data_IF_793392515697
#
_entry.id   IF_793392515697
#
_cell.length_a   1.000
_cell.length_b   1.000
_cell.length_c   1.000
_cell.angle_alpha   90.00
_cell.angle_beta   90.00
_cell.angle_gamma   90.00
#
_symmetry.space_group_name_H-M   'P 1'
#
loop_
_entity.id
_entity.type
_entity.pdbx_description
1 polymer ?
#
# COMPACT_ATOMS: atom_id res chain seq x y z
N UNK A 1 -2.27 -15.75 2.27
CA UNK A 1 -1.89 -15.02 2.65
C UNK A 1 -1.47 -15.43 4.14
N UNK A 2 -1.04 -15.43 5.15
CA UNK A 2 -1.07 -15.98 6.80
C UNK A 2 -0.45 -14.54 7.61
N UNK A 3 -1.14 -13.54 8.49
CA UNK A 3 -1.12 -12.57 8.90
C UNK A 3 0.35 -12.59 9.48
N UNK A 4 1.64 -11.91 8.92
CA UNK A 4 2.86 -11.78 9.97
C UNK A 4 2.82 -11.21 11.63
N UNK A 5 1.80 -11.56 12.18
CA UNK A 5 1.68 -10.87 13.59
C UNK A 5 0.91 -11.63 14.01
N UNK A 6 -0.02 -12.52 13.89
CA UNK A 6 -0.74 -13.22 14.64
C UNK A 6 -1.44 -14.61 13.67
N UNK A 7 -0.54 -15.36 12.57
CA UNK A 7 -0.74 -16.20 11.88
C UNK A 7 -2.10 -16.72 10.94
N UNK A 8 -3.14 -15.81 11.66
CA UNK A 8 -4.24 -16.18 11.03
C UNK A 8 -4.67 -15.91 9.47
N UNK A 9 -5.16 -16.23 8.63
CA UNK A 9 -5.43 -16.03 7.40
C UNK A 9 -6.31 -15.10 7.10
N UNK A 10 -5.25 -14.26 5.94
CA UNK A 10 -5.95 -12.83 5.66
C UNK A 10 -6.90 -12.95 4.47
N UNK A 11 -7.64 -11.49 4.55
CA UNK A 11 -8.57 -11.48 3.24
C UNK A 11 -8.00 -11.00 2.18
N UNK A 12 -7.63 -11.01 0.95
CA UNK A 12 -7.17 -10.65 -0.21
C UNK A 12 -8.44 -9.65 -0.55
N UNK A 13 -7.83 -8.73 -1.12
CA UNK A 13 -8.52 -7.31 -1.96
C UNK A 13 -7.22 -6.45 -2.54
N UNK A 14 -7.70 -4.92 -2.42
CA UNK A 14 -6.72 -4.25 -3.01
C UNK A 14 -7.18 -2.89 -1.96
N UNK A 15 -6.01 -1.85 -2.19
CA UNK A 15 -5.83 -0.89 -1.59
C UNK A 15 -6.53 0.08 -3.12
N UNK A 16 -6.87 0.65 -2.84
CA UNK A 16 -7.51 2.00 -3.95
C UNK A 16 -7.48 3.11 -4.19
N UNK A 17 -7.57 3.90 -4.74
CA UNK A 17 -7.40 5.69 -4.99
C UNK A 17 -7.40 6.19 -6.19
N UNK A 18 -7.92 7.21 -6.47
CA UNK A 18 -8.10 8.26 -7.35
C UNK A 18 -6.69 8.64 -7.73
N UNK A 19 -5.53 8.67 -6.97
CA UNK A 19 -4.25 9.26 -7.20
C UNK A 19 -3.64 8.27 -6.86
N UNK A 20 -1.93 8.61 -7.36
CA UNK A 20 -0.77 8.10 -6.84
C UNK A 20 -0.91 6.91 -5.29
N UNK A 21 -0.68 5.82 -5.02
CA UNK A 21 -0.28 5.69 -3.20
C UNK A 21 1.41 5.15 -3.32
N UNK A 22 2.16 6.08 -2.53
CA UNK A 22 3.22 5.43 -2.21
C UNK A 22 3.36 5.83 -0.43
N UNK A 23 4.90 4.62 -0.10
CA UNK A 23 5.04 5.03 1.32
C UNK A 23 6.00 6.04 1.62
N UNK A 24 5.74 7.06 2.54
CA UNK A 24 6.87 7.63 3.07
C UNK A 24 7.18 7.50 4.46
N UNK A 25 8.49 7.69 5.04
CA UNK A 25 8.53 7.41 6.57
C UNK A 25 7.80 9.00 7.04
N UNK A 26 7.38 10.16 6.58
CA UNK A 26 6.35 11.08 7.00
C UNK A 26 5.41 11.38 6.33
N UNK A 27 3.83 12.04 7.07
CA UNK A 27 3.12 12.31 6.98
C UNK A 27 2.82 13.95 6.08
N UNK A 28 2.81 13.76 4.63
CA UNK A 28 2.49 14.75 3.51
C UNK A 28 1.41 15.83 4.37
N UNK A 29 1.30 17.09 3.79
CA UNK A 29 0.18 18.02 3.93
C UNK A 29 -0.45 18.75 3.06
N UNK A 30 0.49 18.74 1.96
CA UNK A 30 0.47 19.46 0.66
C UNK A 30 1.44 18.29 -0.41
N UNK A 31 1.08 18.62 -1.73
CA UNK A 31 1.84 18.19 -2.92
C UNK A 31 2.39 16.37 -2.56
N UNK A 32 1.29 15.31 -2.84
CA UNK A 32 1.29 14.30 -3.02
C UNK A 32 2.08 13.74 -4.18
N UNK A 33 3.22 13.69 -4.67
CA UNK A 33 4.43 13.65 -5.52
C UNK A 33 5.48 12.49 -4.51
N UNK A 34 5.67 11.43 -5.16
CA UNK A 34 6.99 10.75 -4.08
C UNK A 34 7.81 11.90 -4.96
N UNK A 35 9.07 11.34 -3.47
CA UNK A 35 10.31 11.73 -4.11
C UNK A 35 11.16 10.63 -3.36
N UNK A 36 11.86 9.82 -4.60
CA UNK A 36 13.05 8.47 -4.30
C UNK A 36 13.83 8.75 -3.74
N UNK A 37 14.60 10.24 -3.53
CA UNK A 37 16.16 10.66 -3.56
C UNK A 37 15.51 10.91 -1.40
N UNK A 38 14.06 11.02 -1.16
CA UNK A 38 13.84 11.13 0.24
C UNK A 38 13.39 9.58 0.57
N UNK A 39 13.51 8.78 -0.19
CA UNK A 39 13.53 7.58 0.41
C UNK A 39 12.01 7.05 0.41
N UNK A 40 10.90 8.00 -0.70
CA UNK A 40 9.04 7.84 -0.93
C UNK A 40 9.58 6.29 -1.76
N UNK A 41 8.75 5.52 -1.61
CA UNK A 41 8.58 4.26 -2.48
C UNK A 41 7.09 4.29 -3.33
N UNK A 42 7.14 3.94 -4.51
CA UNK A 42 5.80 3.90 -4.93
C UNK A 42 5.33 2.69 -4.70
N UNK A 43 3.94 2.70 -4.45
CA UNK A 43 3.13 1.30 -4.15
C UNK A 43 2.09 0.92 -5.16
N UNK A 44 1.65 1.80 -5.71
CA UNK A 44 0.85 1.79 -7.04
C UNK A 44 0.82 3.28 -7.68
N UNK A 45 1.49 3.36 -8.73
CA UNK A 45 1.56 4.21 -9.99
C UNK A 45 0.30 5.05 -10.34
N UNK A 46 0.40 6.31 -10.53
CA UNK A 46 -0.54 6.88 -11.32
C UNK A 46 -1.45 6.40 -12.59
N UNK A 47 -2.38 6.27 -12.63
CA UNK A 47 -3.52 5.28 -13.62
C UNK A 47 -4.37 6.79 -14.16
N UNK A 48 -4.99 6.41 -15.27
CA UNK A 48 -5.84 7.33 -16.20
C UNK A 48 -7.55 7.32 -15.21
N UNK A 49 -7.49 5.66 -14.51
CA UNK A 49 -8.36 5.79 -14.35
C UNK A 49 -8.67 5.15 -12.68
N UNK A 50 -7.62 5.68 -11.91
CA UNK A 50 -7.17 5.06 -10.70
C UNK A 50 -6.22 4.38 -10.50
N UNK A 51 -5.64 4.11 -9.42
CA UNK A 51 -4.75 3.22 -9.44
C UNK A 51 -4.87 2.36 -7.72
N UNK A 52 -4.30 1.25 -8.26
CA UNK A 52 -4.44 0.41 -6.64
C UNK A 52 -3.15 -1.02 -6.61
N UNK A 53 -3.23 -1.42 -5.54
CA UNK A 53 -2.25 -2.74 -5.64
C UNK A 53 -3.19 -3.51 -4.81
N UNK A 54 -2.76 -5.17 -5.19
CA UNK A 54 -3.18 -6.24 -4.26
C UNK A 54 -2.89 -6.51 -2.78
N UNK A 55 -3.63 -6.18 -2.32
CA UNK A 55 -3.47 -6.05 -0.82
C UNK A 55 -3.94 -7.51 0.35
N UNK A 56 -3.73 -7.33 1.59
CA UNK A 56 -4.05 -8.76 2.16
C UNK A 56 -4.37 -7.62 3.51
N UNK A 57 -6.29 -7.82 4.07
CA UNK A 57 -6.66 -7.20 5.00
C UNK A 57 -6.43 -8.46 6.27
N UNK A 58 -6.15 -8.42 7.55
CA UNK A 58 -6.05 -8.91 8.45
C UNK A 58 -7.40 -8.55 9.46
N UNK A 59 -7.96 -9.03 9.61
CA UNK A 59 -9.25 -8.45 10.09
C UNK A 59 -9.06 -8.30 11.58
N UNK A 60 -8.22 -9.59 12.24
CA UNK A 60 -7.84 -9.97 13.71
C UNK A 60 -7.31 -8.74 14.05
N UNK A 61 -6.15 -8.68 13.48
CA UNK A 61 -5.32 -6.97 14.13
C UNK A 61 -5.26 -6.05 13.41
N UNK A 62 -6.46 -5.60 12.39
CA UNK A 62 -6.71 -4.35 11.97
C UNK A 62 -6.17 -4.05 11.15
N UNK A 63 -5.49 -4.59 10.32
CA UNK A 63 -3.53 -4.35 9.30
C UNK A 63 -3.66 -4.66 8.07
N UNK A 64 -3.33 -3.77 7.30
CA UNK A 64 -3.26 -4.26 5.74
C UNK A 64 -1.93 -4.43 5.57
N UNK A 65 -1.38 -5.87 5.22
CA UNK A 65 -0.48 -5.83 4.32
C UNK A 65 -0.20 -5.64 2.82
N UNK A 66 1.10 -5.25 1.86
CA UNK A 66 1.02 -4.83 0.48
C UNK A 66 2.73 -5.40 0.30
N UNK A 67 2.86 -6.30 -0.62
CA UNK A 67 3.81 -6.35 -1.10
C UNK A 67 4.41 -5.60 -2.04
N UNK A 68 5.73 -5.04 -2.09
CA UNK A 68 6.27 -3.82 -2.75
C UNK A 68 6.41 -4.60 -4.26
N UNK A 69 6.97 -5.60 -4.55
CA UNK A 69 7.60 -6.56 -5.27
C UNK A 69 6.96 -7.79 -5.76
N UNK A 70 6.24 -7.77 -7.08
CA UNK A 70 5.77 -9.17 -7.03
C UNK A 70 6.98 -10.23 -7.33
N UNK A 71 6.88 -11.78 -6.54
CA UNK A 71 8.58 -12.44 -6.46
C UNK A 71 8.14 -13.95 -7.40
#
# INVERSE_FOLDING_TARGET
>A
MKCPYCENEMEKGAIQSAREIFWSNYKRRLFFKPNIDKGDVSIAPFGLNGTGKEAYLCKNCKKVVIDLYEG
#
